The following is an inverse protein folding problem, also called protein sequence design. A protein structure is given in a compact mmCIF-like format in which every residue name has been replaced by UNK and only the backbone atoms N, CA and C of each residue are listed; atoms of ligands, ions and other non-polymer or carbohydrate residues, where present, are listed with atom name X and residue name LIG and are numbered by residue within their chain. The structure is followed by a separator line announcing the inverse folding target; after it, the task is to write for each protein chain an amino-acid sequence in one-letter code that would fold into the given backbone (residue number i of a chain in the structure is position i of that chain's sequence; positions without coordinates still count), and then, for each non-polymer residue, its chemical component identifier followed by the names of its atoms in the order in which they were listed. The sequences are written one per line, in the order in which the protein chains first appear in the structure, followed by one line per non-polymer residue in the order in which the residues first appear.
data_IF_699344073702
#
_entry.id   IF_699344073702
#
_cell.length_a   1.000
_cell.length_b   1.000
_cell.length_c   1.000
_cell.angle_alpha   90.00
_cell.angle_beta   90.00
_cell.angle_gamma   90.00
#
_symmetry.space_group_name_H-M   'P 1'
#
loop_
_entity.id
_entity.type
_entity.pdbx_description
1 polymer ?
#
# COMPACT_ATOMS: atom_id res chain seq x y z
N UNK A 1 -4.67 -0.52 21.96
CA UNK A 1 -4.35 -1.84 21.15
C UNK A 1 -2.81 -1.88 21.31
N UNK A 2 -2.54 -3.23 22.10
CA UNK A 2 -1.30 -3.80 22.84
C UNK A 2 -0.58 -3.88 21.30
N UNK A 3 0.28 -3.83 20.84
CA UNK A 3 1.25 -4.88 19.66
C UNK A 3 1.13 -6.25 20.09
N UNK A 4 0.12 -6.73 19.33
CA UNK A 4 0.34 -8.23 19.21
C UNK A 4 1.65 -8.46 18.11
N UNK A 5 2.38 -9.56 18.92
CA UNK A 5 3.44 -10.01 18.15
C UNK A 5 3.11 -11.04 16.63
N UNK A 6 3.40 -10.88 15.81
CA UNK A 6 3.41 -11.61 14.49
C UNK A 6 3.11 -13.17 15.17
N UNK A 7 2.28 -14.14 14.82
CA UNK A 7 2.43 -15.33 15.05
C UNK A 7 3.60 -15.92 13.78
N UNK A 8 4.08 -17.15 13.45
CA UNK A 8 5.19 -17.69 12.76
C UNK A 8 4.12 -17.58 11.46
N UNK A 9 2.81 -17.93 11.22
CA UNK A 9 2.30 -17.80 10.19
C UNK A 9 1.81 -16.45 9.50
N UNK A 10 2.33 -15.51 9.79
CA UNK A 10 2.49 -14.64 9.17
C UNK A 10 3.59 -13.97 8.71
N UNK A 11 4.70 -15.04 8.93
CA UNK A 11 6.17 -14.47 8.35
C UNK A 11 5.97 -14.94 6.72
N UNK A 12 5.16 -15.66 6.70
CA UNK A 12 4.73 -16.07 5.22
C UNK A 12 4.10 -15.63 4.20
N UNK A 13 3.60 -14.14 4.86
CA UNK A 13 2.40 -13.45 4.28
C UNK A 13 2.81 -11.64 3.99
N UNK A 14 2.49 -11.69 2.90
CA UNK A 14 2.19 -10.31 2.06
C UNK A 14 1.40 -8.87 2.52
N UNK A 15 2.41 -8.07 3.04
CA UNK A 15 1.36 -7.19 3.63
C UNK A 15 0.99 -6.20 2.81
N UNK A 16 -0.08 -6.15 2.38
CA UNK A 16 -0.77 -5.34 1.90
C UNK A 16 -2.10 -4.37 2.44
N UNK A 17 -1.65 -2.58 2.15
CA UNK A 17 -2.19 -2.08 2.45
C UNK A 17 -3.75 -1.44 1.95
N UNK A 18 -4.78 -1.15 2.66
CA UNK A 18 -5.84 -1.27 2.16
C UNK A 18 -6.34 0.01 2.51
N UNK A 19 -6.12 1.38 1.70
CA UNK A 19 -6.80 2.42 1.88
C UNK A 19 -8.01 3.18 1.30
N UNK A 20 -9.05 3.45 2.62
CA UNK A 20 -10.19 4.15 1.41
C UNK A 20 -9.82 5.66 1.26
N UNK A 21 -9.94 5.95 0.36
CA UNK A 21 -10.02 7.85 -0.04
C UNK A 21 -11.14 8.40 -0.39
N UNK A 22 -11.27 9.97 -0.30
CA UNK A 22 -12.42 10.67 -0.67
C UNK A 22 -13.69 10.56 0.25
N UNK A 23 -14.76 9.98 -0.41
CA UNK A 23 -16.15 9.59 0.07
C UNK A 23 -15.84 8.09 1.06
N UNK A 24 -16.24 8.74 1.89
CA UNK A 24 -16.19 7.55 3.16
C UNK A 24 -17.57 6.32 3.34
N UNK A 25 -17.73 5.22 2.57
CA UNK A 25 -18.83 4.46 2.77
C UNK A 25 -17.53 3.53 3.60
N UNK A 26 -18.59 3.33 5.13
CA UNK A 26 -17.91 2.10 5.70
C UNK A 26 -18.51 0.85 5.56
N UNK A 27 -19.60 1.12 5.15
CA UNK A 27 -20.77 -0.30 4.26
C UNK A 27 -19.78 -1.34 3.00
N UNK A 28 -19.47 -0.16 2.37
CA UNK A 28 -19.16 -0.39 1.32
C UNK A 28 -17.78 -0.72 0.99
N UNK A 29 -16.70 -0.66 1.92
CA UNK A 29 -14.98 -0.57 2.40
C UNK A 29 -14.96 -2.07 3.47
N UNK A 30 -15.92 -2.11 4.11
CA UNK A 30 -16.12 -3.40 4.96
C UNK A 30 -16.64 -4.61 4.23
N UNK A 31 -17.59 -4.33 3.25
CA UNK A 31 -18.20 -5.32 2.28
C UNK A 31 -16.59 -5.74 1.10
N UNK A 32 -16.21 -5.09 0.83
CA UNK A 32 -14.78 -5.01 -0.49
C UNK A 32 -14.35 -5.72 0.37
N UNK A 33 -13.15 -5.00 1.37
CA UNK A 33 -12.52 -6.03 2.57
C UNK A 33 -12.59 -7.00 2.61
N UNK A 34 -13.68 -7.79 3.12
CA UNK A 34 -13.85 -9.16 3.43
C UNK A 34 -14.27 -10.02 1.91
N UNK A 35 -14.33 -9.46 0.92
CA UNK A 35 -13.96 -9.78 -0.65
C UNK A 35 -12.40 -9.72 -0.87
N UNK A 36 -11.49 -9.17 -0.53
CA UNK A 36 -10.34 -9.27 -0.91
C UNK A 36 -9.86 -10.35 0.26
N UNK A 37 -10.16 -10.69 1.27
CA UNK A 37 -9.91 -11.49 2.43
C UNK A 37 -10.21 -12.98 1.32
N UNK A 38 -11.10 -13.43 0.68
CA UNK A 38 -11.60 -14.14 0.28
C UNK A 38 -10.60 -14.92 -0.73
N UNK A 39 -9.85 -13.92 -1.53
CA UNK A 39 -8.51 -14.14 -2.73
C UNK A 39 -7.16 -14.14 -2.03
N UNK A 40 -7.40 -13.84 -0.08
CA UNK A 40 -6.13 -13.56 0.13
C UNK A 40 -4.90 -15.06 0.07
N UNK A 41 -5.16 -16.20 -0.47
CA UNK A 41 -4.27 -17.32 -1.23
C UNK A 41 -4.14 -17.32 -2.57
N UNK A 42 -3.33 -17.33 -3.37
CA UNK A 42 -3.45 -17.36 -4.79
C UNK A 42 -2.10 -18.39 -4.95
N UNK A 43 -2.65 -19.24 -5.40
CA UNK A 43 -1.97 -20.59 -6.04
C UNK A 43 -1.28 -19.92 -7.70
N UNK A 44 0.22 -19.58 -7.62
CA UNK A 44 1.31 -19.18 -8.73
C UNK A 44 2.02 -19.81 -9.35
N UNK A 45 2.12 -21.26 -8.68
CA UNK A 45 2.89 -22.46 -9.80
C UNK A 45 2.71 -23.65 -8.76
N UNK A 46 2.29 -24.74 -10.06
CA UNK A 46 1.62 -25.78 -10.20
C UNK A 46 2.55 -27.27 -10.07
N UNK A 47 3.75 -26.59 -10.01
CA UNK A 47 5.36 -27.66 -9.65
C UNK A 47 6.16 -26.99 -9.96
N UNK A 48 7.16 -26.77 -8.33
CA UNK A 48 6.34 -27.05 -7.20
C UNK A 48 5.52 -26.15 -7.19
N UNK A 49 4.20 -26.63 -6.56
CA UNK A 49 2.71 -25.92 -6.05
C UNK A 49 3.52 -24.81 -4.90
N UNK A 50 3.07 -23.73 -5.32
CA UNK A 50 3.53 -22.50 -4.50
C UNK A 50 2.06 -21.49 -4.31
N UNK A 51 2.05 -21.46 -3.32
CA UNK A 51 1.11 -20.36 -3.13
C UNK A 51 1.32 -18.67 -2.41
N UNK A 52 1.33 -18.03 -2.74
CA UNK A 52 1.29 -16.22 -2.39
C UNK A 52 0.02 -15.92 -1.20
N UNK A 53 0.86 -15.81 -0.23
CA UNK A 53 -0.56 -15.30 0.71
C UNK A 53 -0.67 -13.77 1.11
N UNK A 54 -1.32 -13.14 0.66
CA UNK A 54 -1.51 -11.53 1.20
C UNK A 54 -2.08 -11.62 2.45
N UNK A 55 -1.83 -10.62 3.64
CA UNK A 55 -2.53 -9.94 4.24
C UNK A 55 -2.95 -9.05 4.07
N UNK A 56 -3.93 -8.37 3.63
CA UNK A 56 -4.81 -7.32 3.71
C UNK A 56 -5.09 -6.63 5.10
N UNK A 57 -4.37 -5.35 5.31
CA UNK A 57 -4.57 -4.83 6.73
C UNK A 57 -5.56 -3.16 6.27
N UNK A 58 -6.19 -3.12 7.11
CA UNK A 58 -6.92 -1.75 7.05
C UNK A 58 -6.30 -0.30 7.85
N UNK A 59 -5.41 -0.68 8.72
CA UNK A 59 -4.42 -0.22 9.79
C UNK A 59 -3.45 -0.68 10.14
N UNK A 60 -2.22 0.15 10.17
CA UNK A 60 -0.61 -0.43 9.87
C UNK A 60 -0.37 0.16 11.21
N UNK A 61 0.79 -0.59 11.96
CA UNK A 61 1.38 -0.29 12.93
C UNK A 61 2.79 0.25 12.23
N UNK A 62 2.87 1.11 12.72
CA UNK A 62 4.23 2.09 12.18
C UNK A 62 5.32 1.91 13.04
N UNK A 63 4.64 1.36 14.14
CA UNK A 63 6.47 0.71 14.87
C UNK A 63 7.12 -0.61 14.45
N UNK A 64 6.47 -1.40 14.01
CA UNK A 64 6.25 -2.94 13.21
C UNK A 64 7.00 -2.50 11.52
N UNK A 65 6.23 -1.11 11.14
CA UNK A 65 6.45 -1.11 9.56
C UNK A 65 7.72 -0.65 9.84
N UNK A 66 8.27 0.31 10.58
CA UNK A 66 9.53 0.42 10.79
C UNK A 66 10.84 -0.76 10.74
N UNK A 67 10.29 -1.79 11.52
CA UNK A 67 11.01 -2.94 11.25
C UNK A 67 11.12 -3.67 9.57
N UNK A 68 10.72 -3.31 8.96
CA UNK A 68 10.33 -4.05 7.60
C UNK A 68 11.78 -3.93 7.27
N UNK A 69 12.86 -3.47 7.24
CA UNK A 69 13.85 -3.30 6.54
C UNK A 69 14.46 -4.69 6.73
N UNK A 70 14.84 -4.90 8.63
CA UNK A 70 14.80 -6.11 9.27
C UNK A 70 14.15 -7.43 8.93
N UNK A 71 12.87 -7.37 8.42
CA UNK A 71 11.63 -8.70 8.54
C UNK A 71 10.91 -8.34 7.34
N UNK A 72 10.97 -8.45 6.16
CA UNK A 72 10.29 -8.49 4.62
C UNK A 72 8.93 -8.57 4.81
N UNK A 73 7.93 -9.19 5.51
CA UNK A 73 6.85 -9.37 6.11
C UNK A 73 6.11 -8.46 6.67
N UNK A 74 6.49 -7.16 6.90
CA UNK A 74 6.00 -6.30 8.07
C UNK A 74 6.56 -5.07 6.91
N UNK A 75 7.35 -5.13 5.50
CA UNK A 75 7.07 -3.96 4.68
C UNK A 75 5.91 -4.14 3.80
N UNK A 76 5.25 -2.80 3.69
CA UNK A 76 4.35 -2.35 2.78
C UNK A 76 4.56 -2.51 1.44
N UNK A 77 4.06 -3.89 0.57
CA UNK A 77 4.90 -4.61 -0.28
C UNK A 77 3.51 -4.21 -1.61
N UNK A 78 1.78 -4.00 -1.29
CA UNK A 78 0.99 -3.71 -2.09
C UNK A 78 0.10 -2.45 -1.61
N UNK A 79 -0.41 -1.75 -2.21
CA UNK A 79 -1.22 -0.87 -1.78
C UNK A 79 -2.59 -1.23 -2.70
N UNK A 80 -3.55 -0.68 -1.96
CA UNK A 80 -5.01 -1.12 -2.49
C UNK A 80 -5.62 -0.15 -2.31
N UNK A 81 -5.69 1.53 -3.01
CA UNK A 81 -7.04 2.16 -3.17
C UNK A 81 -8.10 1.69 -3.17
N UNK A 82 -8.94 2.64 -2.10
CA UNK A 82 -10.74 1.97 -2.59
C UNK A 82 -11.14 3.85 -2.51
N UNK A 83 -11.99 3.90 -3.61
CA UNK A 83 -12.40 5.09 -4.27
C UNK A 83 -14.05 4.87 -4.47
N UNK A 84 -15.10 5.63 -3.95
CA UNK A 84 -16.20 5.44 -4.16
C UNK A 84 -16.84 6.54 -4.88
N UNK A 85 -18.13 6.61 -5.38
CA UNK A 85 -18.58 7.66 -6.09
C UNK A 85 -19.66 8.07 -4.22
N UNK A 86 -19.84 9.47 -4.30
CA UNK A 86 -20.71 9.79 -3.47
C UNK A 86 -22.05 9.06 -3.84
N UNK A 87 -23.59 9.14 -2.68
CA UNK A 87 -24.36 8.51 -3.69
C UNK A 87 -25.36 10.58 -4.03
N UNK A 88 -25.59 10.10 -5.85
CA UNK A 88 -26.26 11.03 -6.28
C UNK A 88 -27.17 11.41 -5.33
N UNK A 89 -27.59 12.50 -4.86
CA UNK A 89 -28.84 12.77 -4.63
C UNK A 89 -29.78 13.46 -5.99
N UNK A 90 -30.49 12.58 -6.38
CA UNK A 90 -31.44 13.21 -7.65
C UNK A 90 -32.28 14.33 -7.58
N UNK A 91 -31.65 15.51 -7.47
CA UNK A 91 -31.50 16.93 -7.49
C UNK A 91 -31.84 17.42 -8.90
N UNK A 92 -31.28 16.94 -9.99
CA UNK A 92 -31.13 17.93 -11.08
C UNK A 92 -31.17 16.86 -12.25
N UNK A 93 -32.64 16.37 -12.07
CA UNK A 93 -32.93 15.70 -13.49
C UNK A 93 -34.81 16.05 -13.20
N UNK A 94 -34.97 17.68 -13.77
CA UNK A 94 -36.33 18.63 -14.25
C UNK A 94 -35.88 20.11 -14.65
N UNK A 95 -34.76 19.97 -15.61
CA UNK A 95 -35.23 21.50 -16.52
C UNK A 95 -34.33 20.90 -17.95
N UNK A 96 -35.75 20.15 -18.61
CA UNK A 96 -35.37 20.53 -20.11
C UNK A 96 -36.74 20.64 -20.49
N UNK A 97 -37.43 21.58 -21.28
CA UNK A 97 -38.13 22.19 -22.46
C UNK A 97 -38.71 23.10 -22.59
N UNK A 98 -38.53 24.43 -23.92
CA UNK A 98 -38.88 25.20 -24.49
C UNK A 98 -38.68 27.03 -23.77
N UNK A 99 -38.44 27.46 -24.43
CA UNK A 99 -38.31 28.46 -25.64
C UNK A 99 -39.25 29.62 -25.54
N UNK A 100 -38.44 30.33 -25.89
CA UNK A 100 -38.82 31.48 -26.77
C UNK A 100 -38.57 32.87 -26.54
N UNK A 101 -38.03 33.59 -27.42
CA UNK A 101 -37.19 34.64 -27.14
C UNK A 101 -38.40 36.01 -27.14
N UNK A 102 -38.13 37.42 -26.15
CA UNK A 102 -38.43 38.54 -26.85
C UNK A 102 -37.54 39.06 -25.45
N UNK A 103 -36.59 39.95 -26.18
CA UNK A 103 -36.44 41.57 -25.46
C UNK A 103 -36.82 43.09 -26.48
N UNK A 104 -37.49 44.05 -24.97
CA UNK A 104 -36.88 44.99 -24.52
C UNK A 104 -37.08 45.80 -23.47
N UNK A 105 -36.46 46.49 -22.57
CA UNK A 105 -36.15 47.40 -22.10
C UNK A 105 -36.51 48.21 -20.39
N UNK A 106 -35.36 48.19 -20.07
CA UNK A 106 -34.83 49.51 -19.45
C UNK A 106 -36.00 50.10 -18.21
N UNK A 107 -35.98 50.43 -17.34
CA UNK A 107 -36.18 51.15 -15.96
C UNK A 107 -34.91 51.18 -14.89
N UNK A 108 -34.40 52.55 -14.20
CA UNK A 108 -33.72 52.52 -13.70
C UNK A 108 -34.38 53.08 -12.26
N UNK A 109 -33.94 52.48 -11.23
CA UNK A 109 -33.52 53.66 -9.88
C UNK A 109 -33.29 52.84 -8.19
N UNK A 110 -32.27 52.91 -8.38
CA UNK A 110 -31.79 53.30 -6.89
C UNK A 110 -31.92 54.34 -6.28
N UNK A 111 -32.30 54.85 -4.91
CA UNK A 111 -31.37 54.69 -3.88
C UNK A 111 -32.70 54.02 -2.56
N UNK A 112 -32.53 54.27 -1.35
CA UNK A 112 -31.08 54.76 -0.19
C UNK A 112 -31.60 54.06 1.65
N UNK A 113 -30.20 53.98 1.90
CA UNK A 113 -29.57 53.67 2.79
C UNK A 113 -30.58 52.95 4.29
N UNK A 114 -29.88 52.46 5.24
CA UNK A 114 -29.10 52.85 6.41
C UNK A 114 -28.79 51.74 7.39
N UNK A 115 -27.28 51.37 7.70
CA UNK A 115 -27.02 50.78 9.52
C UNK A 115 -27.92 50.03 9.87
N UNK A 116 -27.43 49.06 10.51
CA UNK A 116 -26.43 48.68 11.58
C UNK A 116 -26.41 47.34 11.91
N UNK A 117 -24.91 47.28 12.74
CA UNK A 117 -24.59 45.95 12.94
C UNK A 117 -25.82 45.38 14.19
N UNK A 118 -25.44 43.86 13.72
CA UNK A 118 -25.16 43.16 15.08
C UNK A 118 -25.18 41.66 15.10
N UNK A 119 -24.21 41.43 15.23
CA UNK A 119 -23.15 39.76 15.52
C UNK A 119 -24.43 39.14 16.35
N UNK A 120 -24.94 38.02 16.08
CA UNK A 120 -24.88 36.53 16.56
C UNK A 120 -25.24 35.49 15.71
N UNK A 121 -23.98 34.87 16.05
CA UNK A 121 -23.72 33.41 15.70
C UNK A 121 -25.23 32.14 15.42
N UNK A 122 -25.09 31.77 14.59
CA UNK A 122 -25.92 30.28 14.23
C UNK A 122 -25.03 29.52 13.54
N UNK A 123 -24.32 28.74 14.35
CA UNK A 123 -24.29 27.37 14.91
C UNK A 123 -24.61 26.24 13.81
N UNK A 124 -23.57 26.00 12.72
CA UNK A 124 -23.31 24.41 12.39
C UNK A 124 -24.39 24.13 11.45
N UNK A 125 -23.79 23.67 10.44
CA UNK A 125 -24.24 22.44 9.36
C UNK A 125 -22.98 21.80 8.81
N UNK A 126 -22.35 21.20 9.40
CA UNK A 126 -21.26 19.92 9.15
C UNK A 126 -21.37 19.73 7.50
N UNK A 127 -20.77 20.54 6.53
CA UNK A 127 -20.73 20.24 4.94
C UNK A 127 -19.53 19.79 5.12
N UNK A 128 -19.70 17.95 5.16
CA UNK A 128 -18.17 17.21 4.98
C UNK A 128 -17.75 17.82 3.05
N UNK A 129 -16.56 18.50 3.43
CA UNK A 129 -15.83 18.46 2.26
C UNK A 129 -15.51 17.43 1.38
N UNK A 130 -16.67 17.02 0.56
CA UNK A 130 -16.63 15.90 -0.62
C UNK A 130 -15.17 16.36 -1.12
N UNK A 131 -13.94 15.83 -1.18
CA UNK A 131 -12.55 15.91 -2.16
C UNK A 131 -13.22 15.83 -3.61
N UNK A 132 -12.91 16.81 -4.35
CA UNK A 132 -13.24 16.30 -5.76
C UNK A 132 -11.65 15.19 -6.31
N UNK A 133 -11.57 14.59 -7.51
CA UNK A 133 -11.33 13.45 -7.94
C UNK A 133 -9.71 13.47 -7.72
N UNK A 134 -9.51 14.61 -8.65
CA UNK A 134 -8.11 15.13 -8.24
C UNK A 134 -7.50 14.95 -7.27
N UNK A 135 -8.14 16.00 -5.76
CA UNK A 135 -7.93 15.71 -4.68
C UNK A 135 -7.35 14.50 -4.38
N UNK A 136 -8.55 13.37 -4.63
CA UNK A 136 -8.55 12.25 -4.24
C UNK A 136 -7.08 11.37 -4.96
N UNK A 137 -7.41 11.39 -6.09
CA UNK A 137 -5.66 11.04 -6.41
C UNK A 137 -4.78 11.88 -5.95
N UNK A 138 -4.18 12.70 -5.24
CA UNK A 138 -3.33 13.38 -4.92
C UNK A 138 -3.36 12.70 -3.90
N UNK A 139 -4.34 11.88 -3.00
CA UNK A 139 -4.12 11.51 -1.32
C UNK A 139 -3.40 10.23 -1.87
N UNK A 140 -4.15 9.82 -2.83
CA UNK A 140 -3.59 8.04 -3.09
C UNK A 140 -2.39 8.26 -3.06
N UNK A 141 -1.52 9.21 -4.58
CA UNK A 141 -0.06 9.64 -4.67
C UNK A 141 1.01 9.60 -3.58
N UNK A 142 0.22 10.83 -2.76
CA UNK A 142 0.57 10.73 -1.20
C UNK A 142 0.93 9.45 -0.29
N UNK A 143 -0.23 8.77 -0.14
CA UNK A 143 0.12 7.39 0.63
C UNK A 143 1.21 6.42 -0.61
N UNK A 144 0.81 6.45 -1.07
CA UNK A 144 2.07 5.44 -2.36
C UNK A 144 3.51 5.76 -2.15
N UNK A 145 3.48 7.55 -2.15
CA UNK A 145 4.93 7.61 -1.82
C UNK A 145 5.74 7.60 -0.44
N UNK A 146 4.65 7.44 0.91
CA UNK A 146 5.44 7.18 1.85
C UNK A 146 6.06 6.08 1.91
N UNK A 147 5.34 4.78 1.09
CA UNK A 147 5.96 3.78 1.25
C UNK A 147 6.68 3.51 0.08
N UNK A 148 6.82 3.69 -0.51
CA UNK A 148 7.90 3.93 -2.08
C UNK A 148 8.63 3.17 -1.87
N UNK A 149 10.12 3.33 -0.89
CA UNK A 149 10.82 2.18 -1.12
C UNK A 149 10.90 0.41 -1.18
N UNK A 150 9.20 0.53 -0.46
CA UNK A 150 9.10 -1.44 -0.19
C UNK A 150 8.36 -1.51 -0.90
N UNK A 151 7.28 -0.63 -1.90
CA UNK A 151 5.78 -0.71 -2.35
C UNK A 151 6.41 -1.41 -3.87
N UNK A 152 6.00 -2.66 -4.07
CA UNK A 152 6.38 -3.14 -5.30
C UNK A 152 5.19 -3.13 -6.44
N UNK A 153 3.68 -2.67 -5.77
CA UNK A 153 2.51 -2.74 -6.98
C UNK A 153 1.70 -2.00 -6.05
N UNK A 154 0.85 -1.15 -6.88
CA UNK A 154 -0.09 -0.35 -6.07
C UNK A 154 -1.48 -0.21 -7.25
N UNK A 155 -2.64 -0.81 -7.19
CA UNK A 155 -4.02 -0.50 -7.40
C UNK A 155 -4.65 0.21 -6.79
N UNK A 156 -6.20 0.95 -7.68
CA UNK A 156 -6.87 1.70 -6.83
C UNK A 156 -8.32 0.90 -7.90
N UNK A 157 -9.00 0.35 -6.75
CA UNK A 157 -10.38 0.05 -7.25
C UNK A 157 -11.08 1.16 -6.79
N UNK A 158 -11.89 1.42 -7.99
CA UNK A 158 -13.42 2.74 -8.10
C UNK A 158 -14.52 2.04 -8.13
N UNK A 159 -15.78 2.31 -7.58
CA UNK A 159 -16.82 2.12 -7.47
C UNK A 159 -17.56 3.20 -7.55
N UNK A 160 -18.81 3.17 -8.63
CA UNK A 160 -19.99 4.50 -9.54
C UNK A 160 -19.38 5.34 -9.83
N UNK A 161 -17.74 5.12 -10.50
CA UNK A 161 -17.25 6.17 -11.46
C UNK A 161 -17.64 6.21 -13.07
N UNK A 162 -17.78 6.65 -13.84
CA UNK A 162 -17.57 6.73 -14.89
C UNK A 162 -15.82 6.50 -15.51
N UNK A 163 -15.91 5.57 -16.62
CA UNK A 163 -14.38 5.67 -17.13
C UNK A 163 -13.58 6.64 -17.85
N UNK A 164 -14.43 7.51 -17.99
CA UNK A 164 -13.91 8.30 -18.84
C UNK A 164 -13.50 9.87 -17.69
N UNK A 165 -13.85 10.15 -16.26
CA UNK A 165 -13.64 10.95 -15.46
C UNK A 165 -12.50 9.58 -14.93
N UNK A 166 -12.01 8.72 -15.19
CA UNK A 166 -10.77 8.35 -14.61
C UNK A 166 -9.56 7.93 -14.95
N UNK A 167 -9.76 7.64 -16.27
CA UNK A 167 -8.51 7.38 -17.83
C UNK A 167 -7.60 8.88 -17.42
N UNK A 168 -8.13 9.44 -17.10
CA UNK A 168 -7.06 11.34 -17.31
C UNK A 168 -6.41 11.30 -15.79
N UNK A 169 -6.95 10.24 -14.80
CA UNK A 169 -6.06 10.48 -13.82
C UNK A 169 -5.34 8.90 -12.84
N UNK A 170 -5.82 8.13 -13.58
CA UNK A 170 -5.13 6.53 -13.15
C UNK A 170 -4.75 6.33 -14.42
N UNK A 171 -3.62 5.35 -14.44
CA UNK A 171 -2.79 4.58 -15.42
C UNK A 171 -4.01 3.08 -15.42
N UNK A 172 -4.40 2.68 -16.94
CA UNK A 172 -4.89 1.42 -17.19
C UNK A 172 -4.70 0.26 -16.26
N UNK A 173 -3.13 0.24 -15.85
CA UNK A 173 -2.58 -0.53 -14.92
C UNK A 173 -2.72 -0.33 -13.92
N UNK A 174 -2.57 1.04 -13.33
CA UNK A 174 -3.03 0.99 -11.80
C UNK A 174 -4.67 0.78 -11.69
N UNK A 175 -5.48 1.13 -12.57
CA UNK A 175 -7.03 1.08 -12.27
C UNK A 175 -7.68 0.04 -12.56
N UNK A 176 -8.92 -0.24 -11.19
CA UNK A 176 -9.35 -1.72 -11.63
C UNK A 176 -11.44 -0.84 -11.11
N UNK A 177 -12.37 -0.62 -11.95
CA UNK A 177 -13.27 0.32 -12.49
C UNK A 177 -14.52 -0.93 -12.21
N UNK A 178 -15.42 -0.38 -11.14
CA UNK A 178 -16.82 -1.66 -10.89
C UNK A 178 -17.87 -0.67 -11.40
N UNK A 179 -18.93 -0.81 -11.78
CA UNK A 179 -20.46 -0.17 -11.90
C UNK A 179 -21.05 -0.29 -10.38
N UNK A 180 -20.47 -1.09 -9.42
CA UNK A 180 -21.30 -1.63 -8.13
C UNK A 180 -20.05 -2.79 -7.76
N UNK A 181 -20.62 -2.90 -6.10
CA UNK A 181 -19.74 -4.02 -5.39
C UNK A 181 -20.73 -5.50 -6.42
N UNK A 182 -21.63 -5.27 -7.34
CA UNK A 182 -22.08 -6.99 -7.46
C UNK A 182 -21.23 -7.61 -8.61
N UNK A 183 -19.92 -6.70 -9.10
CA UNK A 183 -19.07 -7.56 -9.87
C UNK A 183 -18.01 -8.29 -9.45
N UNK A 184 -18.39 -9.32 -8.17
CA UNK A 184 -17.56 -9.69 -8.07
C UNK A 184 -16.20 -10.63 -8.63
N UNK A 185 -16.65 -11.20 -9.60
CA UNK A 185 -15.42 -11.91 -9.91
C UNK A 185 -14.98 -11.17 -11.01
N UNK A 186 -15.09 -10.47 -12.00
CA UNK A 186 -14.29 -9.26 -12.60
C UNK A 186 -13.09 -8.57 -11.49
N UNK A 187 -13.61 -8.28 -10.05
CA UNK A 187 -12.60 -7.72 -9.77
C UNK A 187 -12.06 -8.53 -8.43
N UNK A 188 -12.27 -10.23 -8.14
CA UNK A 188 -11.37 -10.86 -7.77
C UNK A 188 -10.33 -11.14 -8.41
N UNK A 189 -11.15 -11.60 -10.26
CA UNK A 189 -9.85 -11.45 -10.93
C UNK A 189 -8.68 -10.51 -11.01
N UNK A 190 -9.41 -8.88 -10.85
CA UNK A 190 -7.81 -7.78 -10.88
C UNK A 190 -6.98 -8.52 -9.96
N UNK A 191 -7.90 -8.36 -8.42
CA UNK A 191 -6.78 -8.65 -6.89
C UNK A 191 -5.86 -9.96 -7.51
N UNK A 192 -6.36 -11.02 -8.15
CA UNK A 192 -5.36 -12.15 -8.24
C UNK A 192 -4.65 -11.45 -9.00
N UNK A 193 -4.90 -10.57 -10.48
CA UNK A 193 -3.67 -10.27 -11.42
C UNK A 193 -2.58 -9.23 -10.58
N UNK A 194 -2.99 -8.85 -9.63
CA UNK A 194 -2.29 -8.06 -8.66
C UNK A 194 -1.58 -8.72 -7.69
N UNK A 195 -2.07 -9.83 -7.21
CA UNK A 195 -1.29 -10.76 -6.38
C UNK A 195 -0.12 -11.24 -7.28
N UNK A 196 -0.26 -11.64 -8.41
CA UNK A 196 0.31 -12.37 -9.77
C UNK A 196 1.95 -11.34 -10.10
N UNK A 197 1.73 -9.63 -10.26
CA UNK A 197 2.68 -9.41 -10.14
C UNK A 197 2.95 -8.87 -9.15
N UNK A 198 2.92 -9.19 -7.92
CA UNK A 198 3.76 -8.70 -6.64
C UNK A 198 5.01 -9.81 -6.58
N UNK A 199 3.89 -11.11 -6.75
CA UNK A 199 4.48 -12.36 -6.78
C UNK A 199 6.05 -12.27 -7.85
N UNK A 200 5.98 -12.05 -9.19
CA UNK A 200 7.02 -12.23 -9.67
C UNK A 200 7.98 -10.93 -9.97
N UNK A 201 7.55 -9.93 -9.20
CA UNK A 201 8.72 -9.08 -8.57
C UNK A 201 9.55 -9.41 -6.97
N UNK A 202 8.82 -10.37 -6.37
CA UNK A 202 9.32 -11.14 -5.30
C UNK A 202 10.67 -12.19 -5.20
N UNK A 203 9.82 -12.95 -6.49
CA UNK A 203 10.58 -14.00 -7.06
C UNK A 203 11.21 -13.75 -8.57
N UNK A 204 11.41 -12.33 -8.95
CA UNK A 204 12.53 -11.71 -9.18
C UNK A 204 14.05 -11.51 -8.73
N UNK A 205 13.51 -10.57 -7.74
CA UNK A 205 14.11 -9.95 -6.03
C UNK A 205 14.83 -11.20 -5.42
N UNK A 206 13.95 -12.69 -4.99
CA UNK A 206 14.84 -13.88 -4.31
C UNK A 206 15.66 -14.31 -5.29
N UNK A 207 15.01 -14.12 -6.86
CA UNK A 207 16.68 -15.04 -7.38
C UNK A 207 18.08 -14.27 -8.18
N UNK A 208 17.96 -13.00 -7.41
CA UNK A 208 19.15 -12.02 -7.65
C UNK A 208 20.14 -12.15 -6.77
N UNK A 209 21.32 -12.72 -6.98
CA UNK A 209 22.25 -13.25 -6.22
C UNK A 209 23.64 -12.72 -6.26
N UNK A 210 23.64 -11.85 -7.54
CA UNK A 210 24.01 -10.64 -7.96
C UNK A 210 25.52 -10.21 -7.15
N UNK A 211 24.78 -9.55 -5.51
CA UNK A 211 25.57 -9.27 -4.87
C UNK A 211 26.57 -10.01 -3.84
N UNK A 212 26.25 -11.18 -4.08
CA UNK A 212 28.03 -12.59 -3.45
C UNK A 212 29.01 -12.02 -4.17
N UNK A 213 29.14 -11.77 -5.83
CA UNK A 213 29.98 -11.24 -6.82
C UNK A 213 30.54 -10.19 -6.51
N UNK A 214 29.50 -8.88 -5.76
CA UNK A 214 30.29 -7.58 -5.60
C UNK A 214 31.37 -7.10 -4.58
N UNK A 215 32.49 -6.56 -4.77
CA UNK A 215 33.25 -6.23 -3.82
C UNK A 215 32.88 -5.25 -2.95
N UNK A 216 31.44 -4.66 -2.98
CA UNK A 216 31.15 -3.61 -2.53
C UNK A 216 29.66 -4.01 -2.35
N UNK A 217 29.01 -5.22 -1.52
CA UNK A 217 27.83 -5.19 -1.86
C UNK A 217 27.13 -3.75 -1.00
N UNK A 218 25.93 -3.81 -1.13
CA UNK A 218 24.43 -2.55 -0.60
C UNK A 218 25.03 -3.49 0.57
N UNK A 219 24.40 -2.64 1.78
CA UNK A 219 24.52 -3.03 3.40
C UNK A 219 23.33 -2.48 3.66
N UNK A 220 21.99 -3.37 3.73
CA UNK A 220 21.16 -2.95 3.90
C UNK A 220 20.73 -2.20 5.39
N UNK A 221 19.93 -1.49 5.58
CA UNK A 221 20.38 -0.66 7.01
C UNK A 221 18.86 0.04 7.51
N UNK A 222 18.47 -0.33 9.02
CA UNK A 222 17.38 0.17 9.36
C UNK A 222 17.70 1.59 9.85
N UNK A 223 16.68 2.17 9.25
CA UNK A 223 16.22 3.93 9.94
C UNK A 223 17.05 4.10 11.12
N UNK A 224 17.80 5.36 11.25
CA UNK A 224 18.48 5.59 12.22
C UNK A 224 19.85 4.41 12.93
N UNK A 225 19.94 3.59 12.25
CA UNK A 225 20.92 2.58 12.61
C UNK A 225 22.29 3.05 13.00
N UNK A 226 22.12 4.20 11.51
CA UNK A 226 23.51 4.77 11.36
C UNK A 226 23.96 5.77 12.89
N UNK A 227 23.41 6.02 13.79
CA UNK A 227 23.36 6.76 14.90
C UNK A 227 24.22 6.30 16.12
N UNK A 228 23.54 4.49 15.83
CA UNK A 228 24.50 3.38 16.78
C UNK A 228 25.89 3.28 16.37
N UNK A 229 26.42 3.68 14.85
CA UNK A 229 27.40 2.96 14.08
C UNK A 229 28.52 4.48 13.74
N UNK A 230 28.53 5.60 13.82
CA UNK A 230 29.32 6.73 13.88
C UNK A 230 30.96 6.03 14.24
N UNK A 231 31.91 6.20 12.83
CA UNK A 231 33.52 5.59 13.83
C UNK A 231 33.93 4.49 13.63
N UNK A 232 33.16 2.96 13.35
CA UNK A 232 34.04 2.07 13.61
C UNK A 232 33.98 1.24 12.36
N UNK A 233 33.58 1.63 11.01
CA UNK A 233 32.74 0.53 10.51
C UNK A 233 34.11 1.19 9.37
N UNK A 234 35.27 -0.08 8.71
CA UNK A 234 35.61 -0.32 7.92
C UNK A 234 34.97 -0.97 6.64
N UNK A 235 34.51 -0.15 5.50
CA UNK A 235 34.26 -0.83 4.47
C UNK A 235 34.70 -1.71 3.26
N UNK A 236 35.74 -0.98 3.32
CA UNK A 236 37.23 -2.19 2.81
C UNK A 236 37.17 -3.33 3.31
N UNK A 237 37.15 -3.91 4.74
CA UNK A 237 37.30 -5.16 5.44
C UNK A 237 36.56 -6.49 4.68
N UNK A 238 36.96 -7.46 4.86
CA UNK A 238 36.39 -8.43 4.56
C UNK A 238 35.40 -8.68 5.57
N UNK A 239 35.62 -8.51 6.69
CA UNK A 239 34.42 -8.86 7.66
C UNK A 239 33.09 -7.47 7.42
N UNK A 240 33.41 -6.63 7.21
CA UNK A 240 32.37 -5.18 6.79
C UNK A 240 31.35 -6.65 5.54
N UNK A 241 31.93 -6.58 4.44
CA UNK A 241 31.42 -7.32 3.47
C UNK A 241 30.82 -8.70 3.80
N UNK A 242 31.16 -9.29 4.62
CA UNK A 242 30.18 -10.32 4.91
C UNK A 242 29.42 -10.15 5.91
N UNK A 243 29.38 -8.75 6.59
CA UNK A 243 27.70 -8.20 7.27
C UNK A 243 27.08 -8.25 5.82
N UNK A 244 27.29 -7.34 5.46
CA UNK A 244 26.34 -7.04 4.00
C UNK A 244 26.14 -8.14 3.28
N UNK A 245 26.67 -9.09 3.01
CA UNK A 245 26.35 -10.21 2.04
C UNK A 245 25.63 -10.86 3.35
N UNK A 246 25.65 -10.97 4.09
CA UNK A 246 24.51 -11.89 5.99
C UNK A 246 23.22 -11.12 5.49
N UNK A 247 23.10 -9.79 5.79
CA UNK A 247 21.71 -8.71 5.40
C UNK A 247 21.34 -9.35 4.00
N UNK A 248 21.83 -9.17 2.70
CA UNK A 248 21.29 -9.31 1.66
C UNK A 248 20.70 -11.24 1.48
N UNK A 249 21.86 -11.97 2.28
CA UNK A 249 20.99 -13.30 2.06
C UNK A 249 20.11 -13.26 2.83
N UNK A 250 19.78 -12.61 4.02
CA UNK A 250 18.50 -12.93 5.31
C UNK A 250 17.26 -12.11 4.06
N UNK A 251 17.37 -11.10 3.29
CA UNK A 251 16.59 -10.82 2.49
C UNK A 251 15.58 -11.26 1.68
N UNK A 252 16.97 -12.09 0.42
CA UNK A 252 16.36 -13.49 0.06
C UNK A 252 15.83 -14.05 0.82
N UNK A 253 16.08 -14.66 1.90
CA UNK A 253 15.23 -15.66 2.87
C UNK A 253 14.04 -15.30 3.28
N UNK A 254 13.95 -13.98 3.37
CA UNK A 254 12.55 -13.16 3.88
C UNK A 254 11.54 -13.57 2.48
N UNK A 255 12.08 -13.23 0.93
CA UNK A 255 11.48 -13.42 -0.21
C UNK A 255 11.18 -14.96 -0.83
N UNK A 256 12.37 -15.34 -0.12
CA UNK A 256 12.12 -17.01 -0.78
C UNK A 256 11.02 -17.64 0.60
N UNK A 257 10.49 -17.27 1.59
CA UNK A 257 9.72 -17.73 2.52
C UNK A 257 8.46 -16.87 1.83
N UNK A 258 8.08 -15.73 1.34
CA UNK A 258 6.76 -14.88 0.70
C UNK A 258 6.65 -15.25 -0.25
N UNK A 259 7.47 -15.79 -0.89
CA UNK A 259 7.27 -16.63 -2.37
C UNK A 259 6.70 -18.27 -2.36
N UNK A 260 6.69 -18.68 -0.85
CA UNK A 260 5.74 -20.19 -1.04
C UNK A 260 7.05 -21.12 -1.03
N UNK A 261 8.09 -21.21 -0.28
CA UNK A 261 9.46 -22.02 -0.19
C UNK A 261 10.20 -22.21 1.20
N UNK A 262 9.32 -22.12 2.07
CA UNK A 262 9.72 -22.67 3.12
C UNK A 262 10.85 -23.25 3.44
N UNK A 263 11.06 -24.38 2.95
CA UNK A 263 12.23 -24.80 3.09
C UNK A 263 13.69 -24.96 2.78
N UNK A 264 13.46 -24.46 1.94
CA UNK A 264 14.54 -23.52 0.96
C UNK A 264 14.80 -22.05 1.60
N UNK A 265 13.84 -21.65 2.36
CA UNK A 265 14.32 -20.36 2.86
C UNK A 265 14.64 -21.15 4.35
N UNK A 266 14.46 -22.04 5.31
CA UNK A 266 15.31 -22.20 6.27
C UNK A 266 16.77 -22.48 5.65
N UNK A 267 17.66 -23.13 4.48
CA UNK A 267 18.73 -22.97 4.40
C UNK A 267 19.42 -21.93 3.98
N UNK A 268 18.53 -21.17 3.14
CA UNK A 268 19.15 -19.31 3.17
C UNK A 268 19.41 -18.46 4.02
N UNK A 269 18.26 -18.85 5.35
CA UNK A 269 18.44 -18.07 6.88
C UNK A 269 19.66 -18.91 7.49
N UNK A 270 19.75 -20.21 7.53
CA UNK A 270 21.23 -20.56 8.25
C UNK A 270 22.68 -19.98 7.24
N UNK A 271 22.65 -19.97 6.05
CA UNK A 271 23.48 -19.48 5.72
C UNK A 271 23.43 -17.94 5.67
N UNK A 272 22.94 -17.43 6.08
CA UNK A 272 22.68 -15.87 6.56
C UNK A 272 23.16 -15.69 7.82
N UNK A 273 22.33 -17.04 8.66
CA UNK A 273 22.88 -16.70 10.36
C UNK A 273 24.50 -16.98 10.49
N UNK A 274 25.37 -18.09 9.45
CA UNK A 274 26.67 -18.05 9.82
C UNK A 274 27.56 -17.12 9.15
N UNK A 275 27.17 -16.68 8.30
CA UNK A 275 27.50 -14.99 7.73
C UNK A 275 27.87 -13.85 8.78
N UNK A 276 26.39 -13.51 9.77
CA UNK A 276 26.20 -12.88 10.83
C UNK A 276 26.94 -12.86 11.82
N UNK A 277 27.05 -14.53 12.33
CA UNK A 277 27.78 -14.66 13.13
C UNK A 277 29.31 -14.25 13.16
N UNK A 278 29.91 -14.75 12.02
CA UNK A 278 31.35 -14.34 11.90
C UNK A 278 31.16 -12.71 11.90
N UNK A 279 30.74 -12.11 11.34
CA UNK A 279 30.71 -10.60 11.36
C UNK A 279 30.33 -10.00 12.25
N UNK A 280 29.85 -10.29 13.23
CA UNK A 280 29.88 -10.04 14.92
C UNK A 280 28.48 -9.03 14.60
N UNK A 281 27.16 -9.43 14.18
CA UNK A 281 26.30 -8.41 13.94
C UNK A 281 24.75 -9.50 14.28
N UNK A 282 24.76 -8.91 15.69
CA UNK A 282 24.16 -9.58 16.61
C UNK A 282 22.57 -8.98 16.69
N UNK A 283 22.63 -7.34 15.83
CA UNK A 283 21.20 -7.04 15.91
C UNK A 283 20.49 -7.56 14.41
N UNK A 284 21.61 -8.16 13.37
CA UNK A 284 20.42 -8.78 12.37
C UNK A 284 20.10 -10.29 12.69
N UNK A 285 21.36 -10.51 13.57
CA UNK A 285 20.85 -11.94 14.27
C UNK A 285 19.62 -12.41 15.00
N UNK A 286 19.71 -11.07 16.09
CA UNK A 286 18.21 -11.33 16.39
C UNK A 286 17.10 -11.32 15.60
N UNK A 287 17.38 -10.30 14.72
CA UNK A 287 15.82 -10.45 13.56
C UNK A 287 15.78 -12.09 13.43
N UNK A 288 16.70 -12.74 13.30
CA UNK A 288 15.98 -14.29 12.80
C UNK A 288 15.65 -15.39 14.26
N UNK A 289 15.53 -14.40 15.50
CA UNK A 289 15.40 -15.66 16.56
C UNK A 289 13.70 -14.94 16.56
N UNK A 290 13.66 -13.96 16.69
CA UNK A 290 11.63 -13.84 16.02
C UNK A 290 11.08 -14.95 15.33
N UNK A 291 11.48 -15.95 14.89
CA UNK A 291 10.94 -16.93 14.06
C UNK A 291 10.27 -18.04 14.81
N UNK A 292 11.31 -18.51 16.00
CA UNK A 292 11.13 -19.61 16.61
C UNK A 292 10.04 -19.34 18.10
N UNK A 293 9.40 -18.55 18.51
CA UNK A 293 9.03 -18.13 19.66
C UNK A 293 7.55 -18.10 19.75
#
# INVERSE_FOLDING_TARGET
MEPTVPSAGEHCRVLIFVRQFGYRSPTTFNRLFERLQRVQCLQVSDNPKRVIVANFVSSLNSGLVKFGELQAHRRVIGLIGIVHSPPQTDEQAASTSQDDGTVPQVIISEPEENNTLRKHSSSKSSLSSTLTLPQVKQQYESTKAEYSSTLVDSRCITIGYSNDALSDLWSSRELLSFGCLEEADSMENGIREFLRSIFFVLESRRLDLSFEKLETPPCPCLPDEQRYRMGLENKTSKQYKRKCVGRLRKQVADYTLLTGLPTLALDAYQASIDLLKQAGDLLWLAAHINYDA
#
